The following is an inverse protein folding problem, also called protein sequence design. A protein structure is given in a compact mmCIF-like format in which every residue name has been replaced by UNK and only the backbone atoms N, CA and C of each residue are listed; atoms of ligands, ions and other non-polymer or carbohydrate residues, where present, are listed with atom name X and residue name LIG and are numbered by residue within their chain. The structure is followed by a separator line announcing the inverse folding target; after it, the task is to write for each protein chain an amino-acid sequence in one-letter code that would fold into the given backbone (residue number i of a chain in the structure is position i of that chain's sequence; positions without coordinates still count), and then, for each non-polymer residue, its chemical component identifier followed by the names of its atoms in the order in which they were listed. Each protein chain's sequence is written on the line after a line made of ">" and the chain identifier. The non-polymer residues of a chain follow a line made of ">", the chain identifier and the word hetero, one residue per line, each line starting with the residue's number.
data_IF_613263509959
#
_entry.id   IF_613263509959
#
_cell.length_a   1.000
_cell.length_b   1.000
_cell.length_c   1.000
_cell.angle_alpha   90.00
_cell.angle_beta   90.00
_cell.angle_gamma   90.00
#
_symmetry.space_group_name_H-M   'P 1'
#
loop_
_entity.id
_entity.type
_entity.pdbx_description
1 polymer ?
#
# COMPACT_ATOMS: atom_id res chain seq x y z
N UNK A 1 15.80 14.70 -29.63
CA UNK A 1 16.01 14.71 -28.08
C UNK A 1 14.49 14.95 -27.70
N UNK A 2 14.11 13.67 -27.08
CA UNK A 2 13.23 13.18 -26.05
C UNK A 2 13.00 13.58 -24.87
N UNK A 3 12.57 13.89 -24.43
CA UNK A 3 12.55 14.31 -22.92
C UNK A 3 11.72 13.21 -22.24
N UNK A 4 11.77 12.06 -22.32
CA UNK A 4 10.83 11.57 -21.44
C UNK A 4 10.75 11.33 -19.86
N UNK A 5 9.77 12.33 -19.64
CA UNK A 5 8.91 12.61 -18.06
C UNK A 5 8.91 11.17 -17.83
N UNK A 6 9.84 10.28 -17.20
CA UNK A 6 9.38 9.63 -15.91
C UNK A 6 8.93 10.27 -14.77
N UNK A 7 7.96 10.79 -15.16
CA UNK A 7 6.99 10.45 -13.66
C UNK A 7 6.74 9.85 -13.06
N UNK A 8 7.81 9.51 -11.78
CA UNK A 8 7.82 8.07 -11.18
C UNK A 8 6.82 8.50 -10.79
N UNK A 9 5.48 7.69 -10.71
CA UNK A 9 4.19 8.08 -10.03
C UNK A 9 4.84 7.80 -8.51
N UNK A 10 5.07 9.16 -7.54
CA UNK A 10 4.89 9.01 -6.30
C UNK A 10 3.96 8.49 -5.62
N UNK A 11 3.27 7.41 -5.13
CA UNK A 11 2.44 6.77 -4.50
C UNK A 11 3.13 6.85 -3.02
N UNK A 12 1.81 7.66 -2.29
CA UNK A 12 2.28 7.97 -1.03
C UNK A 12 1.02 7.27 0.18
N UNK A 13 1.29 6.60 0.98
CA UNK A 13 0.29 6.15 1.87
C UNK A 13 0.67 6.86 3.77
N UNK A 14 -0.44 7.10 4.47
CA UNK A 14 -0.61 7.45 5.48
C UNK A 14 -0.46 5.59 6.37
N UNK A 15 0.53 5.27 7.13
CA UNK A 15 0.25 4.00 7.84
C UNK A 15 0.13 4.46 9.25
N UNK A 16 -0.95 3.73 9.85
CA UNK A 16 -0.95 3.67 11.54
C UNK A 16 -1.41 2.21 12.05
N UNK A 17 -0.38 2.32 13.32
CA UNK A 17 0.41 1.20 13.51
C UNK A 17 -0.37 1.58 14.96
N UNK A 18 -0.85 0.46 15.55
CA UNK A 18 -1.35 0.68 17.50
C UNK A 18 -0.97 -1.16 17.76
N UNK A 19 -0.69 -1.09 19.36
CA UNK A 19 -1.09 -2.35 20.10
C UNK A 19 -2.06 -2.89 20.34
N UNK A 20 -3.14 -3.71 20.48
CA UNK A 20 -4.28 -4.14 21.17
C UNK A 20 -4.17 -5.05 22.23
N UNK A 21 -2.88 -6.35 22.26
CA UNK A 21 -2.51 -6.75 23.46
C UNK A 21 -1.23 -6.57 23.82
N UNK A 22 -0.48 -7.50 24.51
CA UNK A 22 0.90 -7.41 24.88
C UNK A 22 1.79 -8.42 24.21
N UNK A 23 0.75 -9.27 23.29
CA UNK A 23 1.44 -10.19 22.26
C UNK A 23 1.92 -9.75 21.21
N UNK A 24 2.79 -10.66 20.57
CA UNK A 24 3.52 -9.69 19.12
C UNK A 24 2.75 -10.16 18.06
N UNK A 25 1.24 -10.54 17.88
CA UNK A 25 -0.39 -10.77 17.49
C UNK A 25 -1.05 -9.81 18.08
N UNK A 26 -0.76 -8.59 18.74
CA UNK A 26 -1.77 -7.75 18.84
C UNK A 26 -1.70 -6.59 17.85
N UNK A 27 -0.72 -6.59 17.01
CA UNK A 27 -0.68 -5.02 16.34
C UNK A 27 -1.76 -5.24 15.16
N UNK A 28 -2.06 -3.83 15.16
CA UNK A 28 -3.89 -3.65 14.44
C UNK A 28 -3.27 -2.60 13.45
N UNK A 29 -3.68 -2.18 12.20
CA UNK A 29 -3.43 -0.54 11.83
C UNK A 29 -3.87 -0.77 10.66
N UNK A 30 -3.93 0.64 10.01
CA UNK A 30 -4.55 1.34 8.71
C UNK A 30 -3.74 1.92 7.96
N UNK A 31 -4.07 1.39 7.05
CA UNK A 31 -3.15 2.49 5.78
C UNK A 31 -4.20 3.01 4.80
N UNK A 32 -3.69 4.15 4.50
CA UNK A 32 -4.54 5.37 3.97
C UNK A 32 -3.99 5.73 2.13
N UNK A 33 -4.65 5.48 1.60
CA UNK A 33 -3.72 5.83 0.19
C UNK A 33 -3.70 7.32 0.06
N UNK A 34 -3.36 8.51 -0.46
CA UNK A 34 -2.79 9.77 -0.14
C UNK A 34 -3.90 10.53 -1.54
N UNK A 35 -3.38 9.92 -2.84
CA UNK A 35 -4.16 9.74 -3.92
C UNK A 35 -5.55 9.71 -3.99
N UNK A 36 -5.90 8.55 -3.72
CA UNK A 36 -7.45 8.26 -3.42
C UNK A 36 -8.15 8.23 -2.36
N UNK A 37 -7.61 8.50 -1.05
CA UNK A 37 -8.41 8.38 -0.25
C UNK A 37 -8.77 6.73 0.29
N UNK A 38 -8.62 5.95 -0.75
CA UNK A 38 -8.66 4.53 -0.18
C UNK A 38 -8.26 3.98 1.37
N UNK A 39 -9.35 3.01 2.06
CA UNK A 39 -8.39 2.78 3.76
C UNK A 39 -8.70 1.68 3.43
N UNK A 40 -7.69 0.98 3.86
CA UNK A 40 -7.26 -0.90 4.14
C UNK A 40 -6.89 -0.64 5.77
N UNK A 41 -8.17 -2.17 6.19
CA UNK A 41 -7.43 -1.41 7.67
C UNK A 41 -6.70 -3.53 7.90
N UNK A 42 -5.74 -3.26 8.71
CA UNK A 42 -5.32 -4.50 8.81
C UNK A 42 -5.11 -5.70 10.07
N UNK A 43 -5.22 -6.74 10.20
CA UNK A 43 -5.04 -7.41 11.05
C UNK A 43 -4.03 -8.21 12.03
N UNK A 44 -3.11 -8.08 11.11
CA UNK A 44 -1.41 -8.49 11.68
C UNK A 44 -0.78 -7.55 10.91
N UNK A 45 0.67 -7.41 11.05
CA UNK A 45 2.17 -6.71 10.50
C UNK A 45 2.06 -7.34 9.25
N UNK A 46 1.94 -8.79 8.87
CA UNK A 46 2.28 -9.02 7.83
C UNK A 46 0.85 -8.78 6.58
N UNK A 47 0.53 -8.79 7.32
CA UNK A 47 -0.87 -7.82 6.03
C UNK A 47 -0.48 -6.43 5.60
N UNK A 48 0.13 -6.13 5.98
CA UNK A 48 0.98 -4.64 5.43
C UNK A 48 1.65 -4.91 4.33
N UNK A 49 3.06 -5.84 4.64
CA UNK A 49 3.43 -6.63 3.44
C UNK A 49 2.74 -7.19 2.50
N UNK A 50 1.79 -7.76 2.57
CA UNK A 50 0.74 -8.54 1.62
C UNK A 50 0.26 -7.43 1.07
N UNK A 51 -0.57 -6.48 1.72
CA UNK A 51 -1.09 -5.20 0.79
C UNK A 51 -0.42 -4.28 -0.31
N UNK A 52 1.02 -4.55 0.18
CA UNK A 52 2.00 -3.41 -0.57
C UNK A 52 2.29 -4.81 -2.09
N UNK A 53 2.25 -6.10 -2.31
CA UNK A 53 3.03 -6.86 -2.73
C UNK A 53 1.81 -6.58 -3.65
N UNK A 54 0.49 -6.83 -3.20
CA UNK A 54 -0.56 -6.65 -4.37
C UNK A 54 -1.37 -5.36 -4.71
N UNK A 55 -0.93 -4.08 -4.23
CA UNK A 55 -0.81 -3.31 -4.97
C UNK A 55 0.20 -2.95 -5.61
N UNK A 56 1.72 -3.52 -5.92
CA UNK A 56 2.46 -3.40 -6.69
C UNK A 56 2.26 -4.01 -7.87
N UNK A 57 2.09 -5.69 -7.93
CA UNK A 57 1.25 -6.37 -8.55
C UNK A 57 -0.18 -5.73 -9.41
N UNK A 58 -1.15 -5.56 -8.92
CA UNK A 58 -1.94 -4.27 -9.60
C UNK A 58 -1.88 -3.50 -10.49
N UNK A 59 -0.86 -2.65 -9.73
CA UNK A 59 -0.31 -1.25 -10.67
C UNK A 59 0.75 -1.70 -11.93
N UNK A 60 1.27 -2.85 -11.61
CA UNK A 60 2.17 -3.45 -12.88
C UNK A 60 1.42 -4.18 -13.81
N UNK A 61 0.34 -4.75 -13.75
CA UNK A 61 -0.25 -5.08 -14.44
C UNK A 61 -1.88 -4.38 -15.16
N UNK A 62 -1.68 -3.29 -14.31
CA UNK A 62 -2.52 -2.15 -14.94
C UNK A 62 -1.73 -1.18 -15.85
N UNK A 63 -0.36 -1.16 -15.42
CA UNK A 63 0.57 -0.73 -17.07
C UNK A 63 0.33 -1.49 -18.14
N UNK A 64 0.78 -2.55 -17.74
CA UNK A 64 0.54 -4.05 -18.85
C UNK A 64 -0.48 -3.79 -19.84
N UNK A 65 -1.53 -3.44 -19.50
CA UNK A 65 -2.82 -3.37 -20.42
C UNK A 65 -3.91 -4.67 -19.94
N UNK A 66 -3.34 -5.50 -19.07
CA UNK A 66 -3.69 -6.54 -18.45
C UNK A 66 -5.22 -6.74 -17.53
N UNK A 67 -5.55 -5.37 -17.59
CA UNK A 67 -6.82 -5.19 -16.77
C UNK A 67 -7.30 -4.15 -16.93
#
# INVERSE_FOLDING_TARGET
>A
MSSENHLSSREAFVIRLWKVDEDQRGWRGQIQHVRTGSITHIQEIDDLKKYFKEYIEDEEAEKAGLK
#
